data_IF_918013693429
#
_entry.id   IF_918013693429
#
_cell.length_a   1.000
_cell.length_b   1.000
_cell.length_c   1.000
_cell.angle_alpha   90.00
_cell.angle_beta   90.00
_cell.angle_gamma   90.00
#
_symmetry.space_group_name_H-M   'P 1'
#
loop_
_entity.id
_entity.type
_entity.pdbx_description
1 polymer ?
#
# COMPACT_ATOMS: atom_id res chain seq x y z
N UNK A 1 -56.92 19.04 -58.17
CA UNK A 1 -56.30 19.76 -59.97
C UNK A 1 -54.88 19.17 -60.06
N UNK A 2 -54.69 18.71 -61.23
CA UNK A 2 -53.39 17.59 -61.28
C UNK A 2 -51.75 18.52 -61.90
N UNK A 3 -51.70 17.66 -61.26
CA UNK A 3 -50.28 17.74 -62.42
C UNK A 3 -49.22 16.36 -62.48
N UNK A 4 -49.15 15.84 -63.09
CA UNK A 4 -48.33 14.37 -63.26
C UNK A 4 -47.26 15.18 -64.43
N UNK A 5 -45.57 14.68 -63.74
CA UNK A 5 -44.81 14.91 -64.61
C UNK A 5 -44.19 13.78 -64.31
N UNK A 6 -44.14 13.18 -65.68
CA UNK A 6 -43.03 11.73 -66.12
C UNK A 6 -41.56 12.66 -66.53
N UNK A 7 -40.49 11.58 -66.43
CA UNK A 7 -39.67 12.04 -67.04
C UNK A 7 -38.46 10.67 -66.57
N UNK A 8 -38.33 9.62 -67.31
CA UNK A 8 -37.33 9.25 -68.14
C UNK A 8 -36.47 8.72 -67.49
N UNK A 9 -35.53 7.54 -67.71
CA UNK A 9 -34.65 6.64 -66.87
C UNK A 9 -33.56 6.70 -67.79
N UNK A 10 -32.34 7.19 -67.77
CA UNK A 10 -31.57 6.47 -68.43
C UNK A 10 -30.42 5.07 -67.84
N UNK A 11 -30.65 4.04 -68.84
CA UNK A 11 -29.96 2.77 -68.30
C UNK A 11 -28.59 2.89 -68.51
N UNK A 12 -27.37 3.07 -67.45
CA UNK A 12 -25.91 2.94 -67.71
C UNK A 12 -25.63 1.17 -67.46
N UNK A 13 -25.14 0.77 -68.24
CA UNK A 13 -24.12 -0.13 -68.16
C UNK A 13 -22.64 -0.05 -67.73
N UNK A 14 -22.40 -0.34 -66.24
CA UNK A 14 -21.11 -0.19 -66.28
C UNK A 14 -20.58 -1.52 -65.46
N UNK A 15 -19.88 -2.01 -66.63
CA UNK A 15 -19.13 -3.19 -66.42
C UNK A 15 -18.36 -3.25 -64.81
N UNK A 16 -18.52 -4.75 -64.80
CA UNK A 16 -17.46 -5.09 -62.98
C UNK A 16 -16.35 -4.74 -62.94
N UNK A 17 -15.73 -3.98 -62.50
CA UNK A 17 -14.40 -4.25 -61.92
C UNK A 17 -13.88 -4.57 -60.89
N UNK A 18 -14.12 -5.41 -60.21
CA UNK A 18 -13.19 -6.20 -59.41
C UNK A 18 -12.14 -5.48 -58.45
N UNK A 19 -12.00 -4.50 -57.63
CA UNK A 19 -10.92 -4.46 -57.14
C UNK A 19 -11.32 -4.77 -55.71
N UNK A 20 -10.12 -6.26 -55.78
CA UNK A 20 -10.04 -6.39 -54.18
C UNK A 20 -9.15 -5.64 -53.49
N UNK A 21 -9.54 -4.51 -52.45
CA UNK A 21 -8.84 -3.77 -51.41
C UNK A 21 -8.54 -4.74 -50.73
N UNK A 22 -7.27 -5.37 -50.43
CA UNK A 22 -6.32 -6.07 -49.11
C UNK A 22 -6.75 -5.21 -48.23
N UNK A 23 -7.60 -5.22 -46.99
CA UNK A 23 -7.24 -4.93 -46.35
C UNK A 23 -6.03 -5.26 -45.21
N UNK A 24 -4.97 -4.65 -45.06
CA UNK A 24 -3.60 -5.44 -44.44
C UNK A 24 -4.34 -4.51 -42.55
N UNK A 25 -4.60 -5.67 -42.21
CA UNK A 25 -5.04 -5.29 -40.65
C UNK A 25 -3.50 -5.31 -40.16
N UNK A 26 -2.67 -4.26 -39.68
CA UNK A 26 -1.16 -4.48 -39.15
C UNK A 26 -2.16 -4.71 -37.88
N UNK A 27 -1.70 -5.91 -37.04
CA UNK A 27 -2.40 -5.72 -35.75
C UNK A 27 -0.78 -5.76 -34.69
N UNK A 28 -0.57 -4.34 -34.63
CA UNK A 28 0.09 -3.84 -33.44
C UNK A 28 -0.08 -4.24 -32.20
N UNK A 29 0.44 -5.71 -32.37
CA UNK A 29 0.97 -6.24 -30.60
C UNK A 29 1.46 -5.29 -29.92
N UNK A 30 0.76 -4.23 -28.81
CA UNK A 30 1.35 -4.20 -27.81
C UNK A 30 1.80 -4.92 -26.69
N UNK A 31 3.64 -5.43 -27.97
CA UNK A 31 4.42 -6.03 -26.45
C UNK A 31 4.71 -5.10 -25.84
N UNK A 32 4.59 -5.22 -24.72
CA UNK A 32 4.94 -4.67 -23.61
C UNK A 32 6.80 -5.30 -23.69
N UNK A 33 7.49 -4.06 -23.52
CA UNK A 33 8.96 -4.72 -23.40
C UNK A 33 9.06 -5.45 -22.43
N UNK A 34 10.24 -6.56 -22.77
CA UNK A 34 10.38 -7.44 -21.31
C UNK A 34 10.91 -6.61 -20.35
N UNK A 35 10.63 -7.35 -19.37
CA UNK A 35 11.23 -6.62 -17.99
C UNK A 35 13.25 -6.63 -18.35
N UNK A 36 13.24 -5.83 -17.81
CA UNK A 36 14.62 -4.95 -17.96
C UNK A 36 15.38 -6.43 -15.96
N UNK A 37 16.77 -6.50 -16.40
CA UNK A 37 17.46 -6.78 -15.16
C UNK A 37 16.96 -6.43 -14.30
N UNK A 38 17.63 -5.08 -14.09
CA UNK A 38 17.16 -4.32 -13.01
C UNK A 38 15.79 -4.55 -12.28
N UNK A 39 14.81 -4.46 -13.16
CA UNK A 39 13.53 -4.71 -12.76
C UNK A 39 13.08 -5.93 -12.03
N UNK A 40 13.90 -6.87 -12.63
CA UNK A 40 13.76 -8.21 -11.66
C UNK A 40 14.31 -7.86 -10.43
N UNK A 41 15.96 -7.72 -10.33
CA UNK A 41 16.31 -7.36 -8.59
C UNK A 41 15.48 -6.15 -7.93
N UNK A 42 15.04 -5.29 -8.22
CA UNK A 42 13.44 -4.91 -7.62
C UNK A 42 12.53 -5.05 -7.43
N UNK A 43 11.90 -6.23 -7.97
CA UNK A 43 10.73 -6.88 -7.47
C UNK A 43 11.37 -8.48 -6.62
N UNK A 44 12.28 -8.55 -6.61
CA UNK A 44 13.09 -9.84 -5.77
C UNK A 44 13.41 -9.12 -3.94
N UNK A 45 13.50 -7.49 -4.27
CA UNK A 45 13.94 -6.90 -3.32
C UNK A 45 12.64 -6.52 -2.39
N UNK A 46 11.78 -6.18 -3.24
CA UNK A 46 9.90 -5.62 -3.00
C UNK A 46 9.59 -6.94 -1.98
N UNK A 47 9.69 -8.36 -2.80
CA UNK A 47 9.09 -9.26 -2.33
C UNK A 47 9.90 -9.73 -0.99
N UNK A 48 10.79 -10.16 -1.17
CA UNK A 48 11.96 -10.29 0.48
C UNK A 48 11.64 -8.92 1.93
N UNK A 49 10.99 -8.07 1.53
CA UNK A 49 11.08 -6.84 1.95
C UNK A 49 9.21 -6.90 2.32
N UNK A 50 8.87 -7.63 1.59
CA UNK A 50 7.50 -7.97 2.29
C UNK A 50 7.12 -9.01 3.24
N UNK A 51 8.33 -9.62 3.39
CA UNK A 51 8.10 -10.93 4.64
C UNK A 51 8.85 -10.33 5.45
N UNK A 52 9.52 -9.57 5.74
CA UNK A 52 9.90 -9.03 6.49
C UNK A 52 8.82 -7.89 7.57
N UNK A 53 8.29 -7.34 6.51
CA UNK A 53 6.75 -6.65 6.73
C UNK A 53 6.09 -7.12 7.67
N UNK A 54 5.57 -8.06 6.86
CA UNK A 54 5.10 -9.49 7.62
C UNK A 54 5.18 -10.11 8.73
N UNK A 55 6.01 -10.23 8.66
CA UNK A 55 6.78 -10.63 10.10
C UNK A 55 7.40 -9.60 11.57
N UNK A 56 7.57 -8.51 10.97
CA UNK A 56 7.16 -7.48 12.29
C UNK A 56 5.49 -7.57 12.57
N UNK A 57 4.32 -7.18 11.71
CA UNK A 57 3.20 -6.95 11.86
C UNK A 57 2.85 -8.19 13.24
N UNK A 58 3.47 -9.42 12.72
CA UNK A 58 3.07 -10.81 13.06
C UNK A 58 3.94 -10.33 15.03
N UNK A 59 4.66 -10.55 15.05
CA UNK A 59 5.63 -10.12 16.19
C UNK A 59 5.07 -8.79 17.15
N UNK A 60 4.66 -7.95 16.45
CA UNK A 60 4.23 -6.74 16.85
C UNK A 60 2.80 -7.31 17.88
N UNK A 61 1.84 -8.04 16.73
CA UNK A 61 0.52 -9.02 17.02
C UNK A 61 1.31 -9.36 18.53
N UNK A 62 2.20 -10.37 18.52
CA UNK A 62 2.14 -11.11 19.91
C UNK A 62 2.83 -10.25 20.33
N UNK A 63 2.92 -9.18 20.53
CA UNK A 63 3.92 -8.54 21.62
C UNK A 63 5.17 -8.95 21.81
N UNK A 64 5.63 -9.91 20.97
CA UNK A 64 7.55 -10.08 21.13
C UNK A 64 8.78 -8.78 20.71
N UNK A 65 8.66 -8.09 21.81
CA UNK A 65 9.26 -6.70 21.80
C UNK A 65 10.88 -6.80 21.55
N UNK A 66 11.39 -8.02 21.29
CA UNK A 66 13.16 -8.21 21.24
C UNK A 66 12.80 -8.28 19.61
N UNK A 67 11.74 -9.40 18.81
CA UNK A 67 11.73 -9.95 17.48
C UNK A 67 11.37 -8.56 17.01
N UNK A 68 9.99 -7.82 17.57
CA UNK A 68 9.74 -6.51 16.51
C UNK A 68 11.57 -5.31 16.65
N UNK A 69 11.97 -5.29 17.65
CA UNK A 69 13.68 -4.66 17.57
C UNK A 69 14.43 -5.37 16.26
N UNK A 70 14.40 -6.42 15.93
CA UNK A 70 15.04 -7.55 15.18
C UNK A 70 14.85 -6.92 13.61
N UNK A 71 13.64 -6.38 13.68
CA UNK A 71 13.10 -5.78 12.08
C UNK A 71 13.61 -4.84 11.81
N UNK A 72 14.06 -3.85 12.50
CA UNK A 72 14.71 -2.61 12.46
C UNK A 72 16.25 -2.74 12.38
N UNK A 73 16.38 -1.23 11.83
CA UNK A 73 18.33 -1.27 11.68
C UNK A 73 18.24 -0.23 13.16
N UNK A 74 19.52 -0.42 13.85
CA UNK A 74 19.57 0.58 14.95
C UNK A 74 20.03 1.72 15.09
N UNK A 75 19.83 2.83 13.64
CA UNK A 75 19.74 3.75 13.24
C UNK A 75 18.44 3.75 13.03
N UNK A 76 17.11 3.28 12.94
CA UNK A 76 15.57 3.88 12.22
C UNK A 76 15.46 4.62 12.76
N UNK A 77 14.33 5.24 12.17
CA UNK A 77 13.66 6.56 12.53
C UNK A 77 12.72 6.40 12.25
N UNK A 78 11.80 7.19 12.77
CA UNK A 78 10.09 7.77 12.46
C UNK A 78 9.66 9.06 12.01
N UNK A 79 9.54 9.52 11.20
CA UNK A 79 9.08 11.08 10.85
C UNK A 79 7.93 11.11 11.25
N UNK A 80 8.05 12.79 11.95
CA UNK A 80 6.76 12.94 12.34
C UNK A 80 5.55 13.23 11.17
N UNK A 81 4.67 12.93 11.64
CA UNK A 81 3.30 12.48 11.11
C UNK A 81 2.25 12.97 11.72
N UNK A 82 2.49 13.21 13.13
CA UNK A 82 1.17 13.99 13.64
C UNK A 82 0.92 15.41 14.17
N UNK A 83 -0.04 15.90 14.19
CA UNK A 83 0.00 17.14 14.16
C UNK A 83 0.57 17.80 15.57
N UNK A 84 1.44 18.71 15.05
CA UNK A 84 2.17 19.60 16.01
C UNK A 84 4.12 18.56 16.16
N UNK A 85 4.05 17.86 15.73
CA UNK A 85 5.11 17.16 16.22
C UNK A 85 6.04 17.23 15.02
N UNK A 86 7.21 17.87 15.36
CA UNK A 86 8.70 18.18 14.39
C UNK A 86 9.43 17.30 14.63
N UNK A 87 9.97 16.75 16.08
CA UNK A 87 11.17 15.90 15.73
C UNK A 87 11.03 14.16 15.17
N UNK A 88 11.83 13.98 14.89
CA UNK A 88 12.00 12.29 14.56
C UNK A 88 12.18 11.23 15.71
N UNK A 89 11.56 10.31 16.19
CA UNK A 89 11.83 9.06 16.77
C UNK A 89 12.79 8.55 16.77
N UNK A 90 13.53 7.91 17.92
CA UNK A 90 14.23 6.65 17.47
C UNK A 90 13.62 5.07 17.66
N UNK A 91 14.78 4.50 17.44
CA UNK A 91 13.88 3.11 17.72
C UNK A 91 14.29 2.75 19.23
N UNK A 92 14.95 3.56 20.24
CA UNK A 92 14.57 3.82 21.26
C UNK A 92 13.57 4.19 21.81
N UNK A 93 13.20 5.42 21.52
CA UNK A 93 11.95 5.70 21.79
C UNK A 93 10.40 5.32 21.47
N UNK A 94 10.62 4.50 20.71
CA UNK A 94 9.53 3.56 20.03
C UNK A 94 9.80 2.41 21.03
N UNK A 95 10.93 1.88 20.92
CA UNK A 95 10.58 0.43 22.10
C UNK A 95 10.01 0.91 23.38
N UNK A 96 10.55 1.92 23.96
CA UNK A 96 9.61 2.26 25.53
C UNK A 96 8.39 2.29 25.33
N UNK A 97 8.28 3.21 24.07
CA UNK A 97 6.53 3.70 23.88
C UNK A 97 5.74 2.30 23.38
N UNK A 98 6.38 1.11 22.70
CA UNK A 98 5.40 0.34 22.80
C UNK A 98 5.56 -0.97 23.56
N UNK A 99 6.81 -0.58 24.54
CA UNK A 99 6.48 -1.91 26.19
C UNK A 99 5.28 -1.30 27.03
N UNK A 100 5.50 0.29 26.83
CA UNK A 100 4.57 1.18 27.51
C UNK A 100 2.85 0.98 27.17
N UNK A 101 2.35 0.89 26.03
CA UNK A 101 1.31 0.50 25.29
C UNK A 101 0.84 -0.85 25.94
N UNK A 102 1.60 -2.08 25.44
CA UNK A 102 1.34 -2.98 25.57
C UNK A 102 1.32 -3.60 26.99
N UNK A 103 1.99 -2.84 28.26
CA UNK A 103 1.29 -2.51 29.35
C UNK A 103 -0.36 -1.85 29.71
N UNK A 104 -0.56 -1.74 28.82
CA UNK A 104 -2.25 -0.70 29.36
C UNK A 104 -3.28 -1.36 28.28
N UNK A 105 -2.82 -1.94 26.92
CA UNK A 105 -3.74 -2.16 25.87
C UNK A 105 -3.16 -3.36 25.28
N UNK A 106 -4.31 -4.12 24.71
CA UNK A 106 -3.84 -5.14 24.11
C UNK A 106 -4.23 -4.53 22.46
N UNK A 107 -3.23 -4.96 21.59
CA UNK A 107 -3.03 -5.41 20.51
C UNK A 107 -3.80 -6.08 18.92
N UNK A 108 -4.68 -6.18 18.60
CA UNK A 108 -5.02 -7.40 17.99
C UNK A 108 -5.32 -7.48 16.35
N UNK A 109 -4.27 -7.87 15.37
CA UNK A 109 -4.37 -7.85 13.86
C UNK A 109 -5.70 -7.71 13.67
N UNK A 110 -6.70 -7.11 13.09
CA UNK A 110 -7.92 -7.03 12.53
C UNK A 110 -7.93 -7.12 11.14
N UNK A 111 -7.11 -7.03 10.47
CA UNK A 111 -6.76 -7.14 9.12
C UNK A 111 -6.34 -9.06 8.55
N UNK A 112 -7.02 -9.74 7.94
CA UNK A 112 -7.13 -11.33 7.43
C UNK A 112 -5.20 -11.11 6.53
N UNK A 113 -5.64 -10.19 5.48
CA UNK A 113 -5.18 -9.87 4.18
C UNK A 113 -4.23 -9.23 4.33
N UNK A 114 -3.09 -8.77 4.29
CA UNK A 114 -2.05 -7.30 4.65
C UNK A 114 -1.89 -6.82 3.28
N UNK A 115 -2.65 -5.46 3.15
CA UNK A 115 -2.71 -4.89 1.80
C UNK A 115 -0.97 -4.80 1.35
N UNK A 116 -0.03 -5.49 1.04
CA UNK A 116 1.37 -4.68 0.75
C UNK A 116 2.02 -4.20 -0.89
N UNK A 117 1.97 -3.00 -1.24
CA UNK A 117 2.54 -2.13 -2.45
C UNK A 117 3.68 -1.52 -2.41
N UNK A 118 4.31 -1.80 -3.54
CA UNK A 118 5.64 -1.29 -4.08
C UNK A 118 5.69 0.68 -3.43
N UNK A 119 6.63 0.80 -2.61
CA UNK A 119 7.02 2.05 -2.61
C UNK A 119 7.85 2.15 -3.83
N UNK A 120 8.37 4.14 -3.87
CA UNK A 120 9.16 4.82 -5.11
C UNK A 120 10.18 5.70 -4.08
N UNK A 121 11.10 5.63 -4.62
CA UNK A 121 12.45 6.70 -4.29
C UNK A 121 11.39 8.07 -4.30
N UNK A 122 11.82 8.99 -3.66
CA UNK A 122 11.74 9.90 -3.53
C UNK A 122 11.93 10.92 -4.71
N UNK A 123 13.47 11.02 -5.31
CA UNK A 123 14.17 11.26 -6.28
C UNK A 123 13.78 10.82 -7.23
N UNK A 124 14.32 9.48 -7.69
CA UNK A 124 14.21 8.90 -9.01
C UNK A 124 12.80 8.73 -9.39
N UNK A 125 11.49 8.25 -8.38
CA UNK A 125 10.16 8.07 -8.66
C UNK A 125 10.15 6.69 -9.42
N UNK A 126 11.72 6.10 -9.28
CA UNK A 126 11.26 4.49 -9.29
C UNK A 126 10.82 3.71 -8.44
N UNK A 127 10.18 2.40 -8.45
CA UNK A 127 10.13 1.69 -7.40
C UNK A 127 11.81 0.76 -6.83
N UNK A 128 11.53 0.97 -5.30
CA UNK A 128 12.77 0.74 -5.11
C UNK A 128 13.01 0.17 -3.76
N UNK A 129 11.79 -1.03 -3.72
CA UNK A 129 11.96 -2.47 -3.02
C UNK A 129 11.29 -1.76 -1.47
N UNK A 130 10.93 -0.53 -1.07
CA UNK A 130 10.57 -0.21 0.29
C UNK A 130 8.85 -0.65 -0.22
N UNK A 131 8.43 -1.06 0.91
CA UNK A 131 7.11 -1.31 1.11
C UNK A 131 5.92 -0.25 2.14
N UNK A 132 5.05 -0.25 1.35
CA UNK A 132 3.78 0.89 1.91
C UNK A 132 2.74 -0.71 2.50
N UNK A 133 2.04 -0.25 3.61
CA UNK A 133 1.10 -1.31 4.22
C UNK A 133 -0.10 -0.31 4.59
N UNK A 134 -1.38 -0.86 3.99
CA UNK A 134 -2.67 -0.94 4.23
C UNK A 134 -3.06 -2.24 5.69
N UNK A 135 -3.37 -1.68 6.60
CA UNK A 135 -3.88 -2.96 7.95
C UNK A 135 -4.70 -2.04 9.09
N UNK A 136 -5.51 -2.95 9.98
CA UNK A 136 -6.24 -2.48 11.06
C UNK A 136 -6.02 -3.03 12.35
N UNK A 137 -5.34 -2.31 13.23
CA UNK A 137 -5.51 -2.44 14.79
C UNK A 137 -6.66 -2.67 15.36
N UNK A 138 -7.30 -3.69 15.77
CA UNK A 138 -7.98 -3.62 17.42
C UNK A 138 -7.07 -3.31 18.66
N UNK A 139 -7.38 -2.32 19.17
CA UNK A 139 -6.81 -2.10 20.31
C UNK A 139 -7.99 -2.34 21.61
N UNK A 140 -7.54 -2.96 22.93
CA UNK A 140 -8.35 -3.17 23.23
C UNK A 140 -7.55 -2.64 24.93
N UNK A 141 -8.70 -1.71 25.48
CA UNK A 141 -8.34 -1.10 27.08
C UNK A 141 -8.75 -2.49 27.66
N UNK A 142 -8.61 -3.41 28.60
CA UNK A 142 -8.73 -4.67 28.95
C UNK A 142 -10.07 -4.03 30.16
N UNK A 143 -10.57 -5.04 30.83
CA UNK A 143 -11.53 -4.44 31.73
C UNK A 143 -10.41 -4.66 33.53
N UNK A 144 -10.98 -3.83 34.29
CA UNK A 144 -10.71 -3.76 35.71
C UNK A 144 -11.61 -3.61 36.52
N UNK A 145 -11.78 -3.55 37.76
CA UNK A 145 -12.39 -3.92 38.84
C UNK A 145 -13.67 -2.91 38.95
N UNK A 146 -13.46 -1.57 38.37
CA UNK A 146 -14.32 -0.70 38.38
C UNK A 146 -14.97 0.09 36.70
N UNK A 147 -14.70 -0.48 35.61
CA UNK A 147 -14.28 -0.39 34.35
C UNK A 147 -14.20 -1.70 33.17
N UNK A 148 -15.71 -1.95 32.35
CA UNK A 148 -15.56 -2.79 31.48
C UNK A 148 -14.70 -2.39 30.52
N UNK A 149 -14.33 -3.52 29.57
CA UNK A 149 -13.46 -3.71 28.68
C UNK A 149 -14.17 -2.73 27.59
N UNK A 150 -12.95 -2.07 26.93
CA UNK A 150 -13.25 -1.29 25.42
C UNK A 150 -12.37 -1.66 24.91
N UNK A 151 -12.87 -1.69 23.16
CA UNK A 151 -12.30 -2.23 22.12
C UNK A 151 -12.57 -0.90 21.20
N UNK A 152 -11.58 -0.75 20.05
CA UNK A 152 -11.66 0.17 18.91
C UNK A 152 -10.36 -0.03 17.49
N UNK A 153 -11.17 0.22 16.96
CA UNK A 153 -10.28 -0.36 15.57
C UNK A 153 -9.77 0.69 14.69
N UNK A 154 -8.45 0.88 14.44
CA UNK A 154 -7.94 1.91 14.13
C UNK A 154 -7.17 1.57 12.53
N UNK A 155 -7.61 2.24 11.64
CA UNK A 155 -6.81 2.24 10.05
C UNK A 155 -5.90 3.17 9.81
N UNK A 156 -4.33 1.86 9.90
CA UNK A 156 -3.12 2.65 9.56
C UNK A 156 -3.02 2.47 8.23
N UNK A 157 -1.75 3.42 7.70
CA UNK A 157 -0.83 3.19 6.60
C UNK A 157 0.51 3.48 7.20
N UNK A 158 1.21 2.50 6.79
CA UNK A 158 2.41 2.94 6.70
C UNK A 158 3.86 2.45 5.73
N UNK A 159 4.67 3.18 6.32
CA UNK A 159 5.79 3.60 4.86
C UNK A 159 6.94 2.65 5.37
N UNK A 160 7.52 1.87 4.79
CA UNK A 160 8.63 1.15 5.28
C UNK A 160 9.96 1.33 4.18
N UNK A 161 10.95 2.18 4.75
CA UNK A 161 11.94 1.71 3.52
C UNK A 161 13.62 1.08 4.30
N UNK A 162 13.77 -0.03 3.25
CA UNK A 162 14.71 -0.56 3.85
C UNK A 162 16.42 -0.56 3.56
N UNK A 163 17.18 -1.04 4.50
CA UNK A 163 18.49 -1.11 3.98
C UNK A 163 19.25 -2.05 3.67
N UNK A 164 20.52 -2.40 3.41
CA UNK A 164 20.92 -3.51 2.22
C UNK A 164 20.76 -4.65 3.05
N UNK A 165 20.85 -4.93 4.16
CA UNK A 165 20.54 -5.62 5.42
C UNK A 165 18.88 -6.57 5.37
N UNK A 166 17.94 -5.51 4.47
CA UNK A 166 16.64 -5.59 4.43
C UNK A 166 16.17 -5.35 5.93
N UNK A 167 16.74 -4.49 6.83
CA UNK A 167 16.40 -3.97 8.12
C UNK A 167 15.64 -2.69 7.72
N UNK A 168 14.20 -2.32 8.73
CA UNK A 168 13.59 -1.27 8.33
C UNK A 168 14.74 -0.02 9.06
N UNK A 169 15.16 1.48 8.48
CA UNK A 169 15.53 2.15 8.59
C UNK A 169 15.22 3.53 8.65
N UNK A 170 13.55 4.34 7.90
CA UNK A 170 12.68 4.83 7.82
C UNK A 170 11.47 4.55 7.82
N UNK A 171 10.51 5.04 8.42
CA UNK A 171 8.93 4.60 8.82
C UNK A 171 8.19 5.78 9.05
N UNK A 172 6.80 5.82 8.31
CA UNK A 172 6.42 6.76 8.34
C UNK A 172 5.21 6.12 9.00
N UNK A 173 3.75 6.63 9.46
CA UNK A 173 2.90 5.85 10.02
C UNK A 173 1.67 7.10 10.65
N UNK A 174 0.52 6.85 9.33
CA UNK A 174 -0.54 7.51 9.34
C UNK A 174 -1.90 6.69 9.75
N UNK A 175 -2.46 7.35 10.98
CA UNK A 175 -3.93 6.72 11.61
C UNK A 175 -3.89 7.52 12.43
N UNK A 176 -5.56 7.34 12.79
CA UNK A 176 -5.93 8.42 13.90
C UNK A 176 -6.09 7.83 15.32
N UNK A 177 -4.67 7.43 16.01
CA UNK A 177 -4.55 6.85 16.90
C UNK A 177 -4.98 7.72 18.13
N UNK A 178 -4.99 9.08 18.20
CA UNK A 178 -5.52 10.32 18.69
C UNK A 178 -6.68 9.90 19.44
N UNK A 179 -8.13 10.11 18.24
CA UNK A 179 -9.37 9.99 18.44
C UNK A 179 -9.49 8.75 18.85
N UNK A 180 -9.13 7.44 18.37
CA UNK A 180 -9.33 6.30 19.25
C UNK A 180 -8.80 5.81 20.56
N UNK A 181 -7.57 6.25 20.90
CA UNK A 181 -7.02 6.75 22.05
C UNK A 181 -7.74 7.26 23.10
N UNK A 182 -8.18 8.39 22.68
CA UNK A 182 -8.86 9.18 23.30
C UNK A 182 -10.17 8.88 23.51
N UNK A 183 -11.02 7.79 22.31
CA UNK A 183 -12.40 7.18 22.64
C UNK A 183 -12.24 6.04 23.51
N UNK A 184 -11.29 5.70 23.67
CA UNK A 184 -10.27 4.26 24.47
C UNK A 184 -10.72 4.79 26.06
N UNK A 185 -10.03 5.96 26.50
CA UNK A 185 -10.05 6.72 27.54
C UNK A 185 -11.53 7.53 28.32
N UNK A 186 -12.36 7.66 27.75
CA UNK A 186 -13.13 8.22 27.89
C UNK A 186 -14.55 7.79 28.31
N UNK A 187 -14.72 8.13 30.22
CA UNK A 187 -15.91 6.92 30.59
C UNK A 187 -17.21 7.29 30.59
#
# INVERSE_FOLDING_TARGET
MNHQFFLSTPSWNMRNSSLLASTIVVLASCMSPAPTEGAHEVDALFARNCETAKALIRDFDNEELTAVQGHFADSALWLPTKFGQTDTASLQDKLQAWESAWATYDFNLATEDLRLLPGVNAETKEVDGSVRVYFDWEVMRPATDSTDSKAVVISYYESWDFDAAGKIWLTQIYGDATAAMQALNDM
#
